data_IF_828657266806
#
_entry.id   IF_828657266806
#
_cell.length_a   1.000
_cell.length_b   1.000
_cell.length_c   1.000
_cell.angle_alpha   90.00
_cell.angle_beta   90.00
_cell.angle_gamma   90.00
#
_symmetry.space_group_name_H-M   'P 1'
#
loop_
_entity.id
_entity.type
_entity.pdbx_description
1 polymer ?
#
# COMPACT_ATOMS: atom_id res chain seq x y z
N UNK A 1 -2.59 5.55 22.95
CA UNK A 1 -1.47 5.42 22.59
C UNK A 1 -1.94 6.64 21.24
N UNK A 2 -1.12 8.16 21.48
CA UNK A 2 -1.19 9.03 20.53
C UNK A 2 0.21 8.30 19.19
N UNK A 3 -0.19 8.27 18.23
CA UNK A 3 0.38 8.17 17.49
C UNK A 3 1.31 9.62 16.56
N UNK A 4 0.33 10.80 17.28
CA UNK A 4 1.31 12.05 16.53
C UNK A 4 0.86 12.39 15.13
N UNK A 5 -0.10 11.78 14.72
CA UNK A 5 -0.75 11.93 13.18
C UNK A 5 -2.21 13.17 13.18
N UNK A 6 -2.41 13.46 14.18
CA UNK A 6 -3.39 14.63 13.75
C UNK A 6 -3.05 15.68 12.74
N UNK A 7 -4.07 16.28 12.07
CA UNK A 7 -3.71 17.47 10.86
C UNK A 7 -2.74 17.35 9.90
N UNK A 8 -2.05 15.93 9.68
CA UNK A 8 -1.40 15.10 8.65
C UNK A 8 -2.04 14.58 7.33
N UNK A 9 -1.69 15.16 6.24
CA UNK A 9 -2.63 14.40 5.25
C UNK A 9 -1.56 13.20 5.05
N UNK A 10 -3.05 12.01 4.50
CA UNK A 10 -2.46 11.03 4.23
C UNK A 10 -2.75 10.76 2.48
N UNK A 11 -2.31 10.32 1.63
CA UNK A 11 -2.35 9.65 0.30
C UNK A 11 -2.63 8.19 0.46
N UNK A 12 -3.23 7.48 0.28
CA UNK A 12 -3.58 6.33 0.07
C UNK A 12 -4.10 5.65 -1.68
N UNK A 13 -3.37 4.95 -2.43
CA UNK A 13 -3.20 4.55 -3.37
C UNK A 13 -4.64 3.18 -3.35
N UNK A 14 -5.16 2.98 -4.34
CA UNK A 14 -6.31 1.27 -4.14
C UNK A 14 -7.42 1.59 -3.12
N UNK A 15 -7.60 3.36 -2.88
CA UNK A 15 -8.50 3.16 -1.53
C UNK A 15 -10.00 3.30 -1.78
N UNK A 16 -10.60 2.96 -3.03
CA UNK A 16 -12.11 2.69 -2.80
C UNK A 16 -12.25 1.27 -2.61
N UNK A 17 -11.58 0.46 -1.67
CA UNK A 17 -12.07 -0.60 -1.26
C UNK A 17 -11.09 -1.77 -0.57
N UNK A 18 -11.41 -2.97 0.30
CA UNK A 18 -10.43 -3.73 0.63
C UNK A 18 -9.11 -3.18 1.69
N UNK A 19 -8.26 -3.48 1.25
CA UNK A 19 -7.10 -3.24 2.56
C UNK A 19 -6.82 -1.48 2.13
N UNK A 20 -7.28 -0.69 1.15
CA UNK A 20 -6.49 0.60 1.05
C UNK A 20 -7.68 1.37 1.61
N UNK A 21 -9.37 0.88 1.65
CA UNK A 21 -10.20 1.51 2.10
C UNK A 21 -9.71 1.70 4.16
N UNK A 22 -9.54 0.13 4.01
CA UNK A 22 -9.16 0.35 5.77
C UNK A 22 -7.88 0.63 6.02
N UNK A 23 -6.89 1.02 5.44
CA UNK A 23 -5.67 2.06 5.93
C UNK A 23 -6.24 3.45 5.78
N UNK A 24 -6.70 3.92 5.08
CA UNK A 24 -7.55 4.99 4.84
C UNK A 24 -8.15 5.22 6.03
N UNK A 25 -9.30 4.61 6.42
CA UNK A 25 -10.12 4.58 7.70
C UNK A 25 -9.59 4.44 9.53
N UNK A 26 -8.26 3.70 9.15
CA UNK A 26 -7.55 3.52 10.14
C UNK A 26 -6.78 4.64 10.56
N UNK A 27 -6.10 5.24 9.13
CA UNK A 27 -5.31 7.21 9.52
C UNK A 27 -6.00 7.91 9.48
N UNK A 28 -7.51 8.16 9.57
CA UNK A 28 -8.65 8.89 9.55
C UNK A 28 -8.70 8.92 11.11
N UNK A 29 -9.04 7.54 11.60
CA UNK A 29 -9.50 7.49 12.84
C UNK A 29 -8.15 8.27 13.78
N UNK A 30 -6.98 7.99 13.47
CA UNK A 30 -5.61 8.71 14.26
C UNK A 30 -5.76 10.10 13.68
N UNK A 31 -6.69 10.71 13.36
CA UNK A 31 -6.85 12.38 13.00
C UNK A 31 -5.88 12.78 11.90
N UNK A 32 -5.86 12.13 10.59
CA UNK A 32 -5.62 12.48 9.47
C UNK A 32 -6.47 12.62 8.48
N UNK A 33 -6.44 13.82 7.68
CA UNK A 33 -6.94 14.11 6.55
C UNK A 33 -6.25 13.23 5.41
N UNK A 34 -7.56 12.76 4.46
CA UNK A 34 -7.04 12.28 3.84
C UNK A 34 -7.01 12.43 1.92
N UNK A 35 -6.45 11.94 0.90
CA UNK A 35 -6.58 11.45 -0.13
C UNK A 35 -6.80 10.04 -0.54
N UNK A 36 -8.31 10.17 -0.97
CA UNK A 36 -8.42 8.65 -1.35
C UNK A 36 -8.35 8.77 -3.06
N UNK A 37 -7.23 7.81 -3.13
CA UNK A 37 -6.74 7.94 -4.77
C UNK A 37 -7.21 6.44 -5.50
N UNK A 38 -8.12 6.43 -6.51
CA UNK A 38 -8.05 5.16 -7.03
C UNK A 38 -8.76 5.39 -8.38
N UNK A 39 -8.40 4.30 -9.08
CA UNK A 39 -8.93 4.43 -10.74
C UNK A 39 -10.41 4.34 -10.70
N UNK A 40 -11.24 3.27 -9.79
CA UNK A 40 -12.58 3.60 -9.86
C UNK A 40 -12.79 5.30 -8.71
N UNK A 41 -12.95 6.26 -9.47
CA UNK A 41 -13.30 7.69 -8.51
C UNK A 41 -14.29 7.29 -7.86
N UNK A 42 -15.47 6.93 -8.35
CA UNK A 42 -17.04 6.85 -7.43
C UNK A 42 -16.34 6.13 -6.49
N UNK A 43 -15.91 4.86 -5.98
CA UNK A 43 -15.63 4.37 -4.89
C UNK A 43 -14.32 4.80 -4.07
N UNK A 44 -13.43 5.69 -4.84
CA UNK A 44 -12.66 6.85 -4.09
C UNK A 44 -13.41 7.45 -3.26
N UNK A 45 -14.84 8.23 -3.99
CA UNK A 45 -15.54 9.60 -3.20
C UNK A 45 -16.58 8.78 -2.14
N UNK A 46 -16.98 7.26 -2.22
CA UNK A 46 -17.90 6.66 -1.40
C UNK A 46 -16.62 6.80 0.13
N UNK A 47 -15.80 6.15 -0.34
CA UNK A 47 -14.31 5.84 0.80
C UNK A 47 -14.29 7.31 2.25
N UNK A 48 -14.26 8.49 0.90
CA UNK A 48 -13.69 9.78 1.64
C UNK A 48 -15.22 10.06 2.35
N UNK A 49 -16.61 10.11 1.50
CA UNK A 49 -17.58 10.14 2.40
C UNK A 49 -18.13 9.43 3.64
N UNK A 50 -17.57 8.17 3.91
CA UNK A 50 -17.53 7.45 5.14
C UNK A 50 -16.71 8.16 6.15
N UNK A 51 -15.43 8.54 5.69
CA UNK A 51 -14.66 9.21 6.54
C UNK A 51 -15.20 10.93 7.21
N UNK A 52 -16.01 11.37 5.95
CA UNK A 52 -16.20 12.63 6.72
C UNK A 52 -16.12 13.56 5.39
N UNK A 53 -16.73 14.36 4.42
CA UNK A 53 -15.81 15.50 3.15
C UNK A 53 -15.80 16.21 4.40
N UNK A 54 -14.92 16.39 5.66
CA UNK A 54 -14.43 17.48 5.98
C UNK A 54 -12.72 17.54 6.36
N UNK A 55 -12.71 16.48 6.33
CA UNK A 55 -11.29 15.62 6.32
C UNK A 55 -10.99 14.44 5.37
N UNK A 56 -12.10 14.32 4.04
CA UNK A 56 -11.31 13.42 3.11
C UNK A 56 -12.02 13.66 1.39
N UNK A 57 -11.10 13.15 0.73
CA UNK A 57 -11.44 13.50 -0.44
C UNK A 57 -11.40 12.38 -1.57
N UNK A 58 -12.49 11.68 -1.85
CA UNK A 58 -11.75 10.87 -3.52
C UNK A 58 -10.97 11.65 -5.02
N UNK A 59 -9.85 11.38 -5.55
CA UNK A 59 -9.94 11.39 -6.86
C UNK A 59 -9.37 10.05 -7.74
N UNK A 60 -9.85 10.35 -8.90
CA UNK A 60 -9.81 9.40 -9.87
C UNK A 60 -8.41 9.48 -10.09
N UNK A 61 -7.71 8.44 -10.60
CA UNK A 61 -6.42 8.25 -11.07
C UNK A 61 -5.69 7.02 -11.83
N UNK A 62 -5.45 6.53 -12.83
CA UNK A 62 -4.49 5.88 -13.19
C UNK A 62 -3.33 6.16 -12.22
N UNK A 63 -2.64 5.15 -12.20
CA UNK A 63 -1.01 5.64 -10.94
C UNK A 63 -0.34 5.05 -11.89
N UNK A 64 -0.32 4.45 -13.34
CA UNK A 64 0.65 4.07 -14.60
C UNK A 64 0.89 6.00 -15.38
N UNK A 65 -0.39 6.28 -15.45
CA UNK A 65 -0.16 7.42 -16.33
C UNK A 65 0.65 8.67 -14.99
N UNK A 66 2.18 8.78 -15.39
CA UNK A 66 2.39 10.08 -14.54
C UNK A 66 2.02 11.47 -14.68
N UNK A 67 1.36 11.63 -15.99
CA UNK A 67 0.95 13.09 -16.15
C UNK A 67 -0.03 13.45 -15.12
N UNK A 68 -1.42 12.26 -15.29
CA UNK A 68 -1.90 12.10 -14.41
C UNK A 68 -1.87 11.99 -12.52
N UNK A 69 -0.92 11.23 -12.05
CA UNK A 69 -0.34 11.58 -10.82
C UNK A 69 0.10 12.64 -10.55
N UNK A 70 0.99 13.65 -11.01
CA UNK A 70 1.34 14.56 -11.02
C UNK A 70 0.48 15.81 -10.77
N UNK A 71 -0.67 15.68 -11.64
CA UNK A 71 -2.18 16.39 -11.71
C UNK A 71 -2.38 16.54 -10.01
N UNK A 72 -3.12 14.93 -10.32
CA UNK A 72 -4.10 14.87 -8.78
C UNK A 72 -2.35 15.29 -7.43
N UNK A 73 -1.53 14.41 -7.21
CA UNK A 73 -0.69 15.15 -6.32
C UNK A 73 -1.00 16.91 -5.92
N UNK A 74 -0.66 17.29 -7.23
CA UNK A 74 -1.00 18.74 -7.08
C UNK A 74 -2.51 19.54 -6.75
N UNK A 75 -3.42 18.93 -7.41
CA UNK A 75 -4.95 18.77 -6.91
C UNK A 75 -5.28 18.51 -5.44
N UNK A 76 -4.86 17.72 -4.48
CA UNK A 76 -4.91 17.13 -3.05
C UNK A 76 -3.90 17.81 -2.38
N UNK A 77 -2.58 18.66 -2.44
CA UNK A 77 -2.04 20.14 -1.76
C UNK A 77 -2.84 21.00 -1.96
N UNK A 78 -3.75 21.22 -2.75
CA UNK A 78 -4.71 22.64 -2.65
C UNK A 78 -5.58 22.25 -1.93
N UNK A 79 -6.07 20.97 -1.70
CA UNK A 79 -7.38 20.86 -1.29
C UNK A 79 -7.35 20.16 0.07
N UNK A 80 -6.46 19.45 0.19
CA UNK A 80 -5.96 18.88 1.52
C UNK A 80 -5.10 19.53 2.25
N UNK A 81 -3.48 20.33 1.60
CA UNK A 81 -2.37 20.27 1.77
C UNK A 81 -1.36 19.49 1.55
N UNK A 82 -0.09 19.46 1.64
CA UNK A 82 1.09 18.89 1.55
C UNK A 82 1.18 17.88 1.88
N UNK A 83 1.12 16.46 0.87
CA UNK A 83 0.74 15.37 1.59
C UNK A 83 2.27 15.17 2.24
N UNK A 84 2.11 14.61 3.58
CA UNK A 84 2.96 13.61 4.59
C UNK A 84 3.08 12.08 4.41
N UNK A 85 2.43 11.82 4.55
CA UNK A 85 1.77 10.12 4.09
C UNK A 85 1.43 9.56 2.74
N UNK A 86 2.49 8.87 2.40
CA UNK A 86 2.26 8.17 0.95
C UNK A 86 1.94 6.62 1.52
N UNK A 87 0.69 6.18 1.21
CA UNK A 87 0.43 4.61 0.93
C UNK A 87 0.03 3.76 -0.39
N UNK A 88 1.44 3.21 -0.81
CA UNK A 88 1.63 2.61 -1.90
C UNK A 88 0.87 1.44 -1.96
N UNK A 89 -0.83 1.40 -1.74
CA UNK A 89 -1.41 0.17 -1.64
C UNK A 89 -1.54 -0.27 -3.19
N UNK A 90 -2.32 0.62 -4.00
CA UNK A 90 -2.51 0.01 -5.00
C UNK A 90 -2.15 -1.31 -5.84
N UNK A 91 -2.80 -1.76 -6.53
CA UNK A 91 -1.99 -3.32 -7.03
C UNK A 91 -2.77 -4.42 -6.74
N UNK A 92 -2.17 -5.55 -7.66
CA UNK A 92 -3.13 -6.64 -7.57
C UNK A 92 -2.55 -7.57 -8.21
N UNK A 93 -3.04 -8.70 -8.37
CA UNK A 93 -2.75 -10.26 -9.03
C UNK A 93 -3.77 -10.04 -9.92
N UNK A 94 -3.13 -9.76 -11.29
CA UNK A 94 -3.89 -9.67 -12.49
C UNK A 94 -4.25 -11.51 -12.83
N UNK A 95 -3.62 -12.24 -13.17
CA UNK A 95 -3.57 -13.94 -14.15
C UNK A 95 -2.70 -14.38 -12.82
N UNK A 96 -3.06 -15.80 -12.48
CA UNK A 96 -2.42 -17.01 -11.95
C UNK A 96 -2.03 -17.64 -12.63
N UNK A 97 -1.40 -18.02 -13.50
CA UNK A 97 -0.47 -18.65 -14.43
C UNK A 97 0.68 -19.15 -14.23
N UNK A 98 0.98 -20.51 -14.77
CA UNK A 98 2.78 -20.86 -15.32
C UNK A 98 3.50 -20.26 -16.05
N UNK A 99 4.87 -19.96 -15.64
CA UNK A 99 5.18 -19.48 -16.34
C UNK A 99 5.58 -19.59 -18.12
N UNK A 100 4.95 -20.70 -18.37
CA UNK A 100 4.97 -21.45 -19.49
C UNK A 100 3.66 -20.68 -20.41
N UNK A 101 2.69 -20.34 -19.27
CA UNK A 101 1.58 -19.75 -19.98
C UNK A 101 1.25 -18.49 -19.55
N UNK A 102 2.45 -17.73 -19.07
CA UNK A 102 2.30 -16.28 -18.92
C UNK A 102 2.25 -15.37 -19.98
N UNK A 103 1.54 -14.71 -20.36
CA UNK A 103 1.49 -14.21 -21.04
C UNK A 103 1.91 -12.56 -21.11
N UNK A 104 2.98 -12.02 -22.23
CA UNK A 104 3.42 -10.83 -22.55
C UNK A 104 2.51 -9.45 -21.81
N UNK A 105 1.54 -9.49 -21.71
CA UNK A 105 1.13 -8.57 -21.32
C UNK A 105 0.06 -8.57 -20.03
N UNK A 106 0.05 -9.85 -19.64
CA UNK A 106 -0.20 -9.69 -18.21
C UNK A 106 1.10 -9.35 -17.34
N UNK A 107 2.09 -9.93 -17.92
CA UNK A 107 3.66 -9.30 -17.06
C UNK A 107 3.47 -7.91 -17.45
N UNK A 108 3.49 -7.32 -18.46
CA UNK A 108 3.67 -6.09 -18.60
C UNK A 108 2.40 -4.97 -17.84
N UNK A 109 1.29 -5.64 -17.51
CA UNK A 109 -0.21 -5.20 -16.55
C UNK A 109 0.53 -5.25 -15.17
N UNK A 110 1.22 -6.28 -14.92
CA UNK A 110 2.02 -6.45 -12.96
C UNK A 110 2.89 -5.59 -13.17
N UNK A 111 4.06 -5.52 -13.88
CA UNK A 111 5.04 -4.46 -13.88
C UNK A 111 4.32 -2.98 -13.66
N UNK A 112 3.49 -2.48 -14.82
CA UNK A 112 3.21 -1.08 -14.79
C UNK A 112 2.69 -0.77 -13.36
N UNK A 113 1.43 -1.59 -13.12
CA UNK A 113 0.56 -1.09 -12.23
C UNK A 113 1.47 -1.34 -10.73
N UNK A 114 1.25 -2.36 -10.19
CA UNK A 114 2.20 -3.06 -8.96
C UNK A 114 4.06 -2.03 -8.58
N UNK A 115 4.49 -2.04 -9.97
CA UNK A 115 6.30 -1.41 -9.71
C UNK A 115 5.80 0.02 -10.15
N UNK A 116 5.69 0.31 -11.55
CA UNK A 116 6.21 1.46 -12.35
C UNK A 116 4.85 2.63 -11.24
N UNK A 117 3.63 2.21 -11.14
CA UNK A 117 2.60 3.27 -10.22
C UNK A 117 3.44 3.35 -9.26
N UNK A 118 3.59 2.21 -7.93
CA UNK A 118 4.66 2.65 -6.94
C UNK A 118 5.29 3.68 -7.31
N UNK A 119 6.32 3.64 -8.49
CA UNK A 119 7.10 4.52 -8.47
C UNK A 119 7.03 6.09 -8.60
N UNK A 120 6.22 6.07 -9.69
CA UNK A 120 4.86 7.22 -9.84
C UNK A 120 4.90 8.58 -8.57
N UNK A 121 3.84 7.64 -8.32
CA UNK A 121 2.73 8.30 -7.07
C UNK A 121 3.95 8.84 -5.80
N UNK A 122 5.42 7.69 -5.22
CA UNK A 122 5.89 8.08 -4.81
C UNK A 122 6.71 9.13 -4.85
N UNK A 123 7.37 9.22 -5.94
CA UNK A 123 8.32 10.48 -6.87
C UNK A 123 7.44 11.46 -6.54
N UNK A 124 6.08 12.04 -7.37
CA UNK A 124 5.79 13.00 -7.21
C UNK A 124 5.33 13.69 -5.45
N UNK A 125 5.26 12.95 -4.53
CA UNK A 125 5.21 13.65 -3.19
C UNK A 125 6.87 13.65 -2.24
N UNK A 126 7.84 13.12 -3.21
CA UNK A 126 9.05 12.36 -1.94
C UNK A 126 9.84 13.74 -2.17
N UNK A 127 9.45 14.83 -2.85
CA UNK A 127 10.70 15.89 -3.13
C UNK A 127 10.16 17.02 -1.84
N UNK A 128 8.46 16.72 -1.84
CA UNK A 128 8.02 18.11 -0.69
C UNK A 128 8.23 17.43 0.42
N UNK A 129 8.17 16.30 0.58
CA UNK A 129 8.18 15.17 2.07
C UNK A 129 9.96 16.04 2.74
N UNK A 130 10.97 15.64 1.33
CA UNK A 130 12.37 16.00 1.76
C UNK A 130 12.60 17.39 2.22
N UNK A 131 11.97 18.23 1.52
CA UNK A 131 11.66 19.83 1.45
C UNK A 131 11.44 20.44 2.90
N UNK A 132 9.89 19.92 3.22
CA UNK A 132 9.58 19.83 4.86
C UNK A 132 10.53 19.19 6.28
N UNK A 133 11.01 18.15 5.84
CA UNK A 133 11.84 17.28 6.78
C UNK A 133 10.76 16.34 7.44
N UNK A 134 10.28 16.26 6.76
CA UNK A 134 9.08 14.99 7.47
C UNK A 134 8.58 14.01 6.15
N UNK A 135 7.89 12.98 6.77
CA UNK A 135 7.48 11.94 5.48
C UNK A 135 7.43 10.21 5.85
N UNK A 136 6.41 9.93 5.70
CA UNK A 136 6.24 8.35 5.67
C UNK A 136 5.76 7.94 4.37
N UNK A 137 6.33 6.97 3.55
CA UNK A 137 6.08 6.02 2.86
C UNK A 137 5.72 4.72 2.80
N UNK A 138 4.90 4.00 2.71
CA UNK A 138 4.37 2.93 2.50
C UNK A 138 4.21 2.25 1.41
N UNK A 139 4.81 0.85 1.16
CA UNK A 139 4.76 0.40 0.53
C UNK A 139 4.05 -1.07 0.34
N UNK A 140 3.15 -1.65 -0.42
CA UNK A 140 2.29 -2.43 -0.35
C UNK A 140 3.00 -3.93 -0.94
N UNK A 141 4.14 -4.82 -0.19
CA UNK A 141 4.31 -6.13 -1.08
C UNK A 141 3.49 -7.30 -0.68
N UNK A 142 3.75 -8.47 -0.62
CA UNK A 142 3.00 -9.51 -0.18
C UNK A 142 4.28 -10.29 -0.05
N UNK A 143 3.24 -11.72 0.81
CA UNK A 143 4.41 -12.67 1.09
C UNK A 143 4.54 -13.41 -0.12
N UNK A 144 3.86 -13.55 -0.85
CA UNK A 144 4.16 -14.01 -2.65
C UNK A 144 5.66 -13.26 -2.95
N UNK A 145 5.46 -11.96 -2.83
CA UNK A 145 7.11 -11.62 -2.86
C UNK A 145 8.11 -11.77 -2.57
N UNK A 146 8.00 -12.13 -1.16
CA UNK A 146 9.07 -12.94 -0.14
C UNK A 146 9.33 -14.58 -0.67
N UNK A 147 8.43 -14.87 -0.49
CA UNK A 147 8.72 -16.73 -0.71
C UNK A 147 8.40 -17.30 -1.86
N UNK A 148 7.99 -16.26 -3.00
CA UNK A 148 7.24 -17.19 -4.24
C UNK A 148 6.36 -17.29 -4.41
N UNK A 149 4.99 -17.18 -5.41
CA UNK A 149 3.66 -18.03 -5.85
C UNK A 149 3.79 -18.84 -6.99
N UNK A 150 3.61 -19.78 -6.42
CA UNK A 150 2.99 -20.79 -7.63
C UNK A 150 2.31 -20.28 -8.68
N UNK A 151 2.99 -20.07 -10.21
CA UNK A 151 1.52 -19.12 -10.93
C UNK A 151 1.66 -17.62 -10.85
N UNK A 152 2.33 -17.11 -9.85
CA UNK A 152 2.66 -15.77 -9.66
C UNK A 152 3.58 -15.14 -9.96
N UNK A 153 4.18 -15.63 -11.43
CA UNK A 153 5.65 -14.98 -11.29
C UNK A 153 5.90 -13.55 -11.62
N UNK A 154 4.93 -13.44 -12.46
CA UNK A 154 4.90 -11.73 -12.87
C UNK A 154 4.56 -10.69 -11.10
N UNK A 155 3.51 -11.29 -10.51
CA UNK A 155 3.51 -10.73 -9.61
C UNK A 155 4.25 -10.81 -7.89
N UNK A 156 4.74 -12.25 -8.12
CA UNK A 156 6.15 -11.97 -7.01
C UNK A 156 7.13 -11.19 -7.14
N UNK A 157 7.80 -10.99 -8.44
CA UNK A 157 8.57 -10.63 -8.88
C UNK A 157 8.24 -8.66 -8.58
N UNK A 158 7.66 -8.46 -8.75
CA UNK A 158 7.17 -6.93 -8.86
C UNK A 158 6.62 -6.56 -7.48
N UNK A 159 6.41 -7.64 -6.59
CA UNK A 159 6.08 -7.72 -5.35
C UNK A 159 8.10 -7.54 -4.53
N UNK A 160 8.39 -8.21 -4.85
CA UNK A 160 9.86 -8.24 -4.28
C UNK A 160 10.51 -6.81 -4.94
N UNK A 161 10.35 -6.39 -6.10
CA UNK A 161 10.82 -5.06 -6.80
C UNK A 161 10.95 -3.83 -5.76
N UNK A 162 9.23 -3.77 -5.31
CA UNK A 162 8.87 -3.40 -4.16
C UNK A 162 9.89 -2.81 -3.40
N UNK A 163 10.45 -3.81 -2.45
CA UNK A 163 10.93 -3.95 -1.29
C UNK A 163 12.23 -3.66 -1.44
N UNK A 164 12.89 -3.77 -2.80
CA UNK A 164 14.43 -2.88 -3.36
C UNK A 164 13.84 -1.32 -3.47
N UNK A 165 13.28 -1.01 -3.91
CA UNK A 165 12.47 0.37 -4.38
C UNK A 165 12.26 1.01 -2.45
N UNK A 166 11.67 0.52 -1.95
CA UNK A 166 11.02 1.13 -0.73
C UNK A 166 13.05 1.32 0.31
N UNK A 167 13.71 0.15 0.35
CA UNK A 167 15.00 0.39 0.87
C UNK A 167 16.03 1.48 0.31
N UNK A 168 15.61 1.89 -0.89
CA UNK A 168 16.92 2.65 -1.60
C UNK A 168 15.81 4.14 -1.44
N UNK A 169 14.76 4.12 -1.22
CA UNK A 169 13.62 5.48 -0.83
C UNK A 169 14.38 5.77 0.76
N UNK A 170 14.35 4.47 0.98
CA UNK A 170 14.33 4.79 2.78
C UNK A 170 16.31 5.24 2.87
N UNK A 171 16.75 4.87 2.36
CA UNK A 171 18.25 5.50 2.43
C UNK A 171 18.21 7.16 1.90
N UNK A 172 18.06 7.31 0.57
CA UNK A 172 17.91 8.95 0.06
C UNK A 172 17.09 9.71 0.94
N UNK A 173 15.74 9.35 1.62
CA UNK A 173 15.00 10.12 3.05
C UNK A 173 15.41 9.51 4.15
N UNK A 174 16.71 8.94 5.00
CA UNK A 174 16.43 8.92 5.93
C UNK A 174 16.98 10.92 6.55
N UNK A 175 17.96 11.23 6.37
CA UNK A 175 18.39 12.19 6.72
C UNK A 175 17.61 13.69 6.51
N UNK A 176 16.47 13.43 5.98
CA UNK A 176 14.91 14.43 5.60
C UNK A 176 14.29 13.99 6.88
N UNK A 177 14.22 12.35 7.57
CA UNK A 177 13.62 12.72 8.45
C UNK A 177 12.16 12.18 7.16
N UNK A 178 12.09 11.46 6.47
CA UNK A 178 11.41 10.86 5.52
C UNK A 178 11.47 8.87 5.60
N UNK A 179 10.75 8.36 6.39
CA UNK A 179 10.61 6.91 6.51
C UNK A 179 10.31 6.21 5.22
N UNK A 180 11.05 4.76 4.74
CA UNK A 180 9.79 4.26 3.66
C UNK A 180 10.46 3.12 4.44
N UNK A 181 8.98 2.48 4.47
CA UNK A 181 8.96 0.71 5.15
C UNK A 181 7.96 -0.23 4.19
N UNK A 182 7.54 -1.21 4.30
CA UNK A 182 6.96 -2.31 3.21
C UNK A 182 6.24 -2.61 4.31
N UNK A 183 5.10 -3.56 3.89
CA UNK A 183 4.51 -4.38 4.40
C UNK A 183 3.49 -5.35 3.66
N UNK A 184 4.11 -6.83 3.90
CA UNK A 184 3.76 -7.76 2.88
C UNK A 184 2.69 -8.95 3.61
N UNK A 185 1.69 -8.23 3.15
CA UNK A 185 0.67 -9.34 3.90
C UNK A 185 0.32 -10.60 3.97
N UNK A 186 0.11 -11.27 4.17
CA UNK A 186 -0.65 -13.01 4.06
C UNK A 186 -1.66 -12.75 2.83
N UNK A 187 -2.53 -13.86 3.73
CA UNK A 187 -3.91 -13.87 3.00
C UNK A 187 -4.92 -13.09 4.48
N UNK A 188 -5.50 -11.98 3.35
CA UNK A 188 -6.46 -10.89 4.07
C UNK A 188 -7.93 -10.93 3.39
N UNK A 189 -8.77 -10.46 4.54
CA UNK A 189 -10.30 -10.46 3.73
C UNK A 189 -10.75 -11.52 3.08
N UNK A 190 -12.14 -11.73 3.12
CA UNK A 190 -12.64 -12.78 2.41
C UNK A 190 -12.29 -12.61 0.56
N UNK A 191 -11.16 -13.06 0.16
CA UNK A 191 -11.15 -13.90 -0.73
C UNK A 191 -11.18 -15.44 -1.10
N UNK A 192 -12.00 -16.02 0.08
CA UNK A 192 -12.15 -17.14 -0.53
C UNK A 192 -13.15 -17.37 -1.19
N UNK A 193 -13.54 -16.30 -2.10
CA UNK A 193 -14.59 -17.34 -3.49
C UNK A 193 -14.00 -17.54 -4.63
N UNK A 194 -12.34 -17.04 -4.78
CA UNK A 194 -11.55 -17.15 -6.01
C UNK A 194 -10.61 -18.59 -6.21
N UNK A 195 -10.83 -19.30 -4.77
CA UNK A 195 -9.97 -21.01 -5.40
C UNK A 195 -10.10 -21.72 -4.14
N UNK A 196 -10.43 -23.04 -5.27
CA UNK A 196 -10.45 -24.13 -4.35
C UNK A 196 -9.35 -24.71 -3.55
N UNK A 197 -7.84 -23.95 -3.52
CA UNK A 197 -7.14 -23.98 -2.63
C UNK A 197 -7.25 -22.91 -0.91
N UNK A 198 -8.16 -22.38 -1.32
CA UNK A 198 -7.81 -21.34 -0.18
C UNK A 198 -8.13 -21.71 0.86
N UNK A 199 -8.94 -22.86 1.48
CA UNK A 199 -9.14 -23.55 2.46
C UNK A 199 -8.09 -24.12 2.70
N UNK A 200 -6.42 -24.83 1.69
CA UNK A 200 -5.51 -25.33 2.24
C UNK A 200 -4.51 -24.25 2.40
N UNK A 201 -4.87 -22.86 2.21
CA UNK A 201 -3.97 -21.85 2.40
C UNK A 201 -4.11 -21.57 3.72
N UNK A 202 -5.35 -20.96 4.13
CA UNK A 202 -5.67 -20.58 5.52
C UNK A 202 -5.24 -21.47 6.61
N UNK A 203 -5.47 -23.54 6.01
CA UNK A 203 -4.38 -24.38 7.34
C UNK A 203 -3.35 -23.90 7.48
N UNK A 204 -2.35 -23.49 6.37
CA UNK A 204 -0.79 -22.90 6.51
C UNK A 204 -0.94 -21.89 7.38
N UNK A 205 -1.43 -21.14 7.81
CA UNK A 205 -1.83 -19.97 8.57
C UNK A 205 -1.20 -20.07 9.95
N UNK A 206 -0.24 -20.21 10.74
CA UNK A 206 -0.12 -20.40 12.18
C UNK A 206 -1.53 -20.23 13.00
N UNK A 207 -2.01 -18.72 12.68
CA UNK A 207 -3.40 -18.01 13.50
C UNK A 207 -4.24 -19.40 13.23
N UNK A 208 -4.71 -20.13 12.36
CA UNK A 208 -5.72 -20.88 11.79
C UNK A 208 -6.52 -20.13 11.31
N UNK A 209 -6.79 -18.65 11.06
CA UNK A 209 -7.81 -17.73 10.24
C UNK A 209 -6.91 -17.08 9.19
N UNK A 210 -7.93 -16.35 8.33
CA UNK A 210 -7.20 -14.87 7.31
C UNK A 210 -7.38 -14.10 8.29
N UNK A 211 -6.76 -12.94 7.51
CA UNK A 211 -6.46 -11.88 8.76
C UNK A 211 -7.56 -11.08 8.32
N UNK A 212 -7.84 -9.90 8.67
CA UNK A 212 -8.77 -8.64 8.66
C UNK A 212 -7.94 -7.35 7.41
N UNK A 213 -8.17 -7.04 6.77
CA UNK A 213 -8.07 -5.48 6.66
C UNK A 213 -7.83 -4.59 7.76
N UNK A 214 -8.27 -4.51 8.60
CA UNK A 214 -7.73 -4.30 10.21
C UNK A 214 -6.57 -4.06 10.63
N UNK A 215 -6.00 -5.44 10.51
CA UNK A 215 -4.92 -5.92 11.03
C UNK A 215 -3.95 -5.53 10.21
N UNK A 216 -3.84 -5.39 9.03
CA UNK A 216 -2.75 -4.53 7.94
C UNK A 216 -2.79 -3.24 8.03
N UNK A 217 -3.81 -2.63 8.06
CA UNK A 217 -4.26 -1.14 8.29
C UNK A 217 -3.39 -0.68 9.45
N UNK A 218 -4.39 -1.25 10.53
CA UNK A 218 -3.33 -0.77 12.37
C UNK A 218 -1.32 -1.09 12.01
N UNK A 219 -1.17 -2.00 11.33
CA UNK A 219 0.60 -1.94 11.33
C UNK A 219 0.85 -0.64 10.46
N UNK A 220 0.39 -0.40 9.22
CA UNK A 220 0.65 0.91 8.33
C UNK A 220 0.79 2.21 9.27
N UNK A 221 -0.37 2.52 10.15
CA UNK A 221 -0.72 3.59 11.18
C UNK A 221 0.60 3.78 12.17
N UNK A 222 0.50 2.57 12.52
CA UNK A 222 2.13 2.13 13.61
C UNK A 222 3.66 2.71 12.87
N UNK A 223 3.68 2.00 11.47
CA UNK A 223 4.63 2.76 11.18
C UNK A 223 4.59 4.64 10.45
N UNK A 224 3.56 5.04 10.34
CA UNK A 224 3.53 6.17 9.65
C UNK A 224 3.43 6.98 11.15
N UNK A 225 3.74 6.33 12.43
CA UNK A 225 3.42 7.48 13.44
C UNK A 225 5.17 7.79 14.09
N UNK A 226 4.67 9.01 14.78
CA UNK A 226 5.91 9.52 15.52
C UNK A 226 6.89 8.61 16.43
N UNK A 227 5.87 7.40 16.45
CA UNK A 227 6.71 6.32 17.14
C UNK A 227 7.87 4.97 16.62
N UNK A 228 7.46 5.45 15.44
CA UNK A 228 8.33 4.59 14.25
C UNK A 228 9.10 5.25 13.95
N UNK A 229 9.32 6.13 14.11
CA UNK A 229 10.27 7.51 13.76
C UNK A 229 11.47 7.02 13.40
N UNK A 230 12.44 5.71 14.12
CA UNK A 230 13.28 5.06 13.92
C UNK A 230 13.12 3.77 13.09
N UNK A 231 12.22 3.78 12.65
CA UNK A 231 12.05 2.75 11.60
C UNK A 231 12.13 3.13 9.94
N UNK A 232 13.04 2.35 9.20
CA UNK A 232 13.07 2.81 7.86
C UNK A 232 13.66 1.71 7.05
N UNK A 233 12.92 1.25 5.78
CA UNK A 233 13.59 -0.13 5.34
C UNK A 233 13.66 -1.37 5.51
N UNK A 234 12.44 -1.10 6.79
CA UNK A 234 12.04 -2.52 7.15
C UNK A 234 10.80 -3.18 6.39
N UNK A 235 10.97 -4.86 5.94
CA UNK A 235 9.59 -5.06 5.66
C UNK A 235 8.97 -6.11 7.23
N UNK A 236 8.02 -5.50 6.99
CA UNK A 236 7.09 -6.04 7.86
C UNK A 236 6.10 -7.15 7.62
N UNK A 237 5.97 -8.23 8.00
CA UNK A 237 5.24 -8.89 7.86
C UNK A 237 3.95 -9.17 8.17
N UNK A 238 2.62 -9.13 7.66
CA UNK A 238 1.02 -9.33 8.90
C UNK A 238 0.83 -10.75 7.54
N UNK A 239 1.24 -11.70 8.65
CA UNK A 239 0.76 -13.31 7.59
C UNK A 239 0.12 -13.95 8.86
N UNK A 240 -0.15 -13.88 10.10
CA UNK A 240 -0.36 -14.52 11.14
C UNK A 240 0.70 -15.89 10.88
N UNK A 241 1.70 -15.73 10.69
CA UNK A 241 2.79 -16.85 11.18
C UNK A 241 2.72 -17.30 9.82
N UNK A 242 2.03 -17.18 8.76
CA UNK A 242 2.12 -18.12 7.25
C UNK A 242 3.57 -18.21 6.31
N UNK A 243 4.08 -17.59 6.73
CA UNK A 243 5.97 -17.25 6.24
C UNK A 243 6.65 -18.02 7.17
N UNK A 244 6.23 -18.58 8.69
CA UNK A 244 7.25 -19.42 9.34
C UNK A 244 7.37 -20.83 9.17
N UNK A 245 8.52 -21.60 9.43
CA UNK A 245 8.04 -22.44 9.12
C UNK A 245 7.82 -24.07 10.18
N UNK A 246 6.57 -24.27 9.84
CA UNK A 246 5.74 -25.52 11.15
C UNK A 246 5.96 -26.53 10.94
N UNK A 247 6.08 -27.54 12.00
CA UNK A 247 6.84 -28.72 12.39
C UNK A 247 5.41 -29.61 11.55
#
# INVERSE_FOLDING_TARGET
VDLGLVGRVALVTGGARSLGRADAIALATEGCRLAIVDLNGEGAAETASEIGAERARGYACDITDRGRVAAVVSEIERDLGPVDICVNNAGFIYTVAQLKDMKDEDWDLNVAINLTGTYNVTRAVFPGMRERRWGRVICMASIAGLMGGFGQTAYSATKMAVVGFARSVALEGARYNVTANVIAPGIIGPNAALSPLYDRMVKRVAMQREGEPEDVANAIAFLCSERARYITGAVLTVTGGMDLFTF
#
